data_IF_003670960153
#
_entry.id   IF_003670960153
#
_cell.length_a   1.000
_cell.length_b   1.000
_cell.length_c   1.000
_cell.angle_alpha   90.00
_cell.angle_beta   90.00
_cell.angle_gamma   90.00
#
_symmetry.space_group_name_H-M   'P 1'
#
loop_
_entity.id
_entity.type
_entity.pdbx_description
1 polymer ?
#
# COMPACT_ATOMS: atom_id res chain seq x y z
N UNK A 1 -30.23 3.03 2.93
CA UNK A 1 -29.23 3.51 1.83
C UNK A 1 -27.62 2.54 1.93
N UNK A 2 -27.27 2.13 0.63
CA UNK A 2 -26.09 1.27 0.23
C UNK A 2 -24.78 2.72 1.39
N UNK A 3 -24.03 1.55 1.57
CA UNK A 3 -23.08 2.23 2.66
C UNK A 3 -21.92 3.60 1.55
N UNK A 4 -21.59 4.17 1.60
CA UNK A 4 -20.80 5.04 0.89
C UNK A 4 -19.50 4.76 1.07
N UNK A 5 -18.46 4.58 -0.41
CA UNK A 5 -17.79 4.32 0.13
C UNK A 5 -16.35 5.00 0.10
N UNK A 6 -15.83 5.20 1.06
CA UNK A 6 -14.50 6.82 1.32
C UNK A 6 -13.58 6.01 1.24
N UNK A 7 -12.92 7.06 0.55
CA UNK A 7 -11.51 7.44 -0.47
C UNK A 7 -10.92 7.65 0.86
N UNK A 8 -9.51 7.03 0.83
CA UNK A 8 -8.76 6.99 1.81
C UNK A 8 -7.40 8.05 1.17
N UNK A 9 -6.64 8.82 1.61
CA UNK A 9 -5.51 9.66 1.07
C UNK A 9 -4.29 9.99 2.16
N UNK A 10 -3.01 9.99 2.08
CA UNK A 10 -1.82 10.34 2.86
C UNK A 10 -1.14 10.85 1.95
N UNK A 11 -0.42 11.46 2.05
CA UNK A 11 0.82 12.27 1.80
C UNK A 11 2.24 11.11 2.27
N UNK A 12 2.57 10.46 3.17
CA UNK A 12 2.95 9.54 3.78
C UNK A 12 2.88 8.10 2.71
N UNK A 13 2.48 8.11 1.73
CA UNK A 13 2.40 7.50 0.45
C UNK A 13 2.48 7.83 -0.57
N UNK A 14 2.80 6.85 -2.31
CA UNK A 14 3.14 7.45 -3.29
C UNK A 14 1.57 7.68 -3.61
N UNK A 15 1.83 8.87 -4.49
CA UNK A 15 0.45 9.71 -4.74
C UNK A 15 -0.36 8.56 -5.80
N UNK A 16 -1.66 8.13 -5.69
CA UNK A 16 -2.62 7.15 -6.64
C UNK A 16 -2.28 7.71 -7.75
N UNK A 17 -2.12 6.93 -8.93
CA UNK A 17 -2.55 7.44 -10.89
C UNK A 17 -4.68 8.01 -10.37
N UNK A 18 -4.39 8.95 -11.58
CA UNK A 18 -5.33 9.37 -11.17
C UNK A 18 -7.02 8.87 -11.48
N UNK A 19 -6.79 7.30 -11.91
CA UNK A 19 -8.12 6.40 -12.24
C UNK A 19 -7.76 5.54 -10.81
N UNK A 20 -7.36 5.80 -9.78
CA UNK A 20 -6.87 5.07 -8.83
C UNK A 20 -7.01 5.81 -6.91
N UNK A 21 -7.85 4.83 -6.46
CA UNK A 21 -7.15 5.19 -4.93
C UNK A 21 -6.23 4.56 -4.38
N UNK A 22 -5.44 4.66 -3.45
CA UNK A 22 -4.39 4.94 -2.09
C UNK A 22 -5.34 3.11 -1.70
N UNK A 23 -6.09 3.41 -1.31
CA UNK A 23 -7.09 2.51 -0.27
C UNK A 23 -8.85 2.98 -0.23
N UNK A 24 -9.72 2.26 -0.35
CA UNK A 24 -11.15 2.54 -0.18
C UNK A 24 -11.85 1.76 0.93
N UNK A 25 -12.63 2.54 2.29
CA UNK A 25 -12.74 1.81 3.06
C UNK A 25 -14.28 1.91 2.92
N UNK A 26 -14.93 0.30 2.74
CA UNK A 26 -16.21 -0.05 2.65
C UNK A 26 -16.97 -0.69 3.51
N UNK A 27 -17.72 -0.03 4.35
CA UNK A 27 -18.29 -1.02 5.69
C UNK A 27 -16.34 -0.78 6.20
N UNK A 28 -16.95 -1.96 7.16
CA UNK A 28 -15.45 -2.31 8.06
C UNK A 28 -13.81 -2.51 7.72
N UNK A 29 -13.96 -2.51 6.06
CA UNK A 29 -13.23 -3.03 5.52
C UNK A 29 -12.08 -2.12 5.15
N UNK A 30 -11.14 -2.32 4.72
CA UNK A 30 -9.85 -1.34 3.84
C UNK A 30 -9.62 -1.94 2.74
N UNK A 31 -9.87 -1.60 1.88
CA UNK A 31 -9.14 -2.10 0.69
C UNK A 31 -7.81 -1.41 0.16
N UNK A 32 -6.73 -1.97 0.12
CA UNK A 32 -5.61 -1.18 -0.71
C UNK A 32 -5.25 -0.95 -2.06
N UNK A 33 -5.01 -0.43 -2.92
CA UNK A 33 -4.72 -0.46 -3.97
C UNK A 33 -3.08 -1.19 -3.85
N UNK A 34 -2.68 -1.58 -5.06
CA UNK A 34 -1.20 -2.28 -4.84
C UNK A 34 -0.07 -1.39 -5.00
N UNK A 35 0.83 -1.63 -3.91
CA UNK A 35 1.99 -0.80 -3.14
C UNK A 35 3.26 -1.22 -4.03
N UNK A 36 4.17 -0.33 -4.54
CA UNK A 36 5.30 -0.81 -4.80
C UNK A 36 6.23 -0.13 -3.77
N UNK A 37 7.90 -0.49 -3.54
CA UNK A 37 8.94 0.12 -3.42
C UNK A 37 9.27 1.76 -3.90
N UNK A 38 8.74 2.85 -3.91
CA UNK A 38 8.33 3.88 -3.87
C UNK A 38 8.76 5.12 -3.01
N UNK A 39 9.66 6.23 -3.11
CA UNK A 39 9.51 6.64 -1.91
C UNK A 39 8.62 8.09 -1.74
N UNK A 40 7.48 8.01 -1.44
CA UNK A 40 6.75 9.23 -1.09
C UNK A 40 7.03 10.32 -1.88
N UNK A 41 8.10 11.33 -0.73
CA UNK A 41 8.64 12.28 -1.61
C UNK A 41 9.23 12.34 -2.72
N UNK A 42 9.95 11.67 -3.44
CA UNK A 42 10.59 11.68 -4.57
C UNK A 42 9.95 11.28 -5.90
N UNK A 43 8.87 10.17 -5.14
CA UNK A 43 7.74 9.33 -6.65
C UNK A 43 8.61 8.40 -7.26
N UNK A 44 9.77 7.79 -6.88
CA UNK A 44 10.61 7.07 -7.44
C UNK A 44 11.03 6.23 -6.78
N UNK A 45 11.33 4.70 -7.39
CA UNK A 45 11.52 3.92 -6.72
C UNK A 45 12.93 3.59 -5.79
N UNK A 46 13.04 3.34 -4.98
CA UNK A 46 14.12 2.85 -4.31
C UNK A 46 15.35 2.61 -4.81
N UNK A 47 16.33 2.92 -4.42
CA UNK A 47 18.00 2.31 -4.69
C UNK A 47 17.75 0.87 -3.61
N UNK A 48 18.63 -0.25 -3.76
CA UNK A 48 18.53 -1.24 -3.44
C UNK A 48 18.26 -2.44 -4.01
N UNK A 49 18.35 -3.64 -2.93
CA UNK A 49 17.38 -4.55 -2.73
C UNK A 49 16.23 -4.85 -2.73
N UNK A 50 15.69 -6.23 -3.33
CA UNK A 50 14.34 -6.48 -3.31
C UNK A 50 13.98 -6.27 -2.27
N UNK A 51 14.89 -6.95 -0.82
CA UNK A 51 14.58 -6.67 0.56
C UNK A 51 14.10 -5.13 0.72
N UNK A 52 14.73 -4.43 0.53
CA UNK A 52 14.33 -2.98 0.80
C UNK A 52 13.25 -2.02 0.29
N UNK A 53 13.60 -2.47 -1.20
CA UNK A 53 12.24 -2.36 -1.51
C UNK A 53 11.03 -2.96 -1.03
N UNK A 54 10.92 -4.21 -1.28
CA UNK A 54 9.83 -4.60 0.10
C UNK A 54 9.54 -4.08 1.60
N UNK A 55 10.40 -3.86 2.09
CA UNK A 55 10.40 -2.56 3.24
C UNK A 55 9.42 -1.54 3.07
N UNK A 56 10.27 -0.83 1.85
CA UNK A 56 9.29 0.40 1.59
C UNK A 56 7.98 0.50 0.96
N UNK A 57 7.92 -0.44 0.58
CA UNK A 57 6.41 -1.29 0.44
C UNK A 57 5.15 -1.50 1.63
N UNK A 58 6.13 -2.24 2.49
CA UNK A 58 5.23 -2.23 3.47
C UNK A 58 4.63 -1.11 4.04
N UNK A 59 5.99 -0.28 4.37
CA UNK A 59 6.20 1.29 5.07
C UNK A 59 4.41 2.24 4.29
N UNK A 60 4.90 2.41 2.74
CA UNK A 60 4.18 2.47 1.81
C UNK A 60 2.23 2.22 2.54
N UNK A 61 2.35 0.48 2.88
CA UNK A 61 0.98 0.25 3.09
C UNK A 61 0.63 0.23 4.68
N UNK A 62 1.80 0.34 5.76
CA UNK A 62 1.51 0.74 6.73
C UNK A 62 0.72 2.28 6.95
N UNK A 63 1.21 3.01 5.78
CA UNK A 63 0.83 4.68 6.24
C UNK A 63 -0.67 5.15 5.25
N UNK A 64 -0.95 4.12 4.55
CA UNK A 64 -2.15 4.10 3.98
C UNK A 64 -3.47 3.64 4.68
N UNK A 65 -3.31 2.38 5.57
CA UNK A 65 -3.88 1.43 6.19
C UNK A 65 -4.49 2.93 7.91
N UNK A 66 -3.04 3.19 8.26
CA UNK A 66 -3.28 3.91 9.49
C UNK A 66 -4.23 5.63 9.10
N UNK A 67 -3.83 5.89 7.87
CA UNK A 67 -4.57 6.96 7.48
C UNK A 67 -6.34 6.52 7.27
N UNK A 68 -6.26 5.13 7.20
CA UNK A 68 -7.81 4.49 7.45
C UNK A 68 -8.16 3.95 8.44
N UNK A 69 -7.20 4.21 9.85
CA UNK A 69 -8.08 3.90 10.96
C UNK A 69 -7.50 2.77 11.48
N UNK A 70 -6.67 2.00 10.49
CA UNK A 70 -6.24 0.32 10.66
C UNK A 70 -4.67 0.36 10.97
N UNK A 71 -4.40 -0.76 10.67
CA UNK A 71 -2.67 -1.00 11.05
C UNK A 71 -2.18 -2.61 10.30
N UNK A 72 -1.20 -2.90 10.12
CA UNK A 72 -0.75 -3.83 9.53
C UNK A 72 -1.31 -5.56 10.23
N UNK A 73 -1.58 -5.10 11.17
CA UNK A 73 -1.54 -5.80 12.49
C UNK A 73 -3.58 -6.54 12.10
N UNK A 74 -4.08 -5.61 11.65
CA UNK A 74 -5.48 -6.02 11.27
C UNK A 74 -5.69 -6.60 9.95
N UNK A 75 -4.57 -7.15 9.00
CA UNK A 75 -4.89 -7.75 7.73
C UNK A 75 -4.72 -8.89 7.87
N UNK A 76 -6.24 -9.34 6.96
CA UNK A 76 -6.73 -10.42 6.88
C UNK A 76 -6.43 -10.92 5.87
N UNK A 77 -5.79 -10.61 4.70
CA UNK A 77 -5.04 -11.06 3.25
C UNK A 77 -4.36 -10.12 2.64
N UNK A 78 -3.02 -10.64 2.39
CA UNK A 78 -1.98 -9.87 1.41
C UNK A 78 -2.01 -10.73 0.00
N UNK A 79 -1.77 -9.56 -1.08
CA UNK A 79 -1.31 -10.39 -2.30
C UNK A 79 0.18 -9.44 -2.35
N UNK A 80 1.27 -10.87 -2.78
CA UNK A 80 2.26 -10.50 -3.23
C UNK A 80 2.69 -10.78 -4.78
N UNK A 81 2.89 -9.71 -5.02
CA UNK A 81 3.35 -9.65 -6.72
C UNK A 81 4.75 -9.51 -6.72
N UNK A 82 5.59 -10.99 -7.37
CA UNK A 82 6.98 -10.50 -7.19
C UNK A 82 7.34 -10.59 -9.20
N UNK A 83 8.74 -10.19 -9.54
CA UNK A 83 8.89 -10.55 -10.64
C UNK A 83 9.76 -11.90 -10.88
N UNK A 84 10.58 -11.79 -9.82
CA UNK A 84 11.30 -13.64 -10.12
C UNK A 84 10.67 -14.18 -8.97
N UNK A 85 9.86 -15.21 -8.51
CA UNK A 85 9.71 -16.05 -7.26
C UNK A 85 11.21 -16.23 -6.42
N UNK A 86 12.53 -16.87 -7.51
CA UNK A 86 13.90 -16.68 -6.61
C UNK A 86 13.94 -15.28 -5.23
N UNK A 87 13.33 -14.20 -5.52
CA UNK A 87 13.24 -12.83 -4.52
C UNK A 87 12.67 -13.26 -3.66
N UNK A 88 11.70 -14.77 -2.83
CA UNK A 88 10.53 -14.91 -2.08
C UNK A 88 11.57 -15.53 -0.96
N UNK A 89 12.90 -15.93 -0.92
CA UNK A 89 13.58 -16.58 0.18
C UNK A 89 14.97 -15.82 0.43
N UNK A 90 15.05 -14.39 -0.49
CA UNK A 90 16.68 -14.03 -0.75
C UNK A 90 16.47 -12.51 0.55
#
# INVERSE_FOLDING_TARGET
MAPAKQEVRTDKAPAPKPFLSQALVFNDMVYTSGAVGMNPATEKLIEGTTADRTKQCLRNISNILEAAGSSLEKIIKVTIFLDDMANILG
#
